data_IF_783516916866
#
_entry.id   IF_783516916866
#
_cell.length_a   1.000
_cell.length_b   1.000
_cell.length_c   1.000
_cell.angle_alpha   90.00
_cell.angle_beta   90.00
_cell.angle_gamma   90.00
#
_symmetry.space_group_name_H-M   'P 1'
#
loop_
_entity.id
_entity.type
_entity.pdbx_description
1 polymer ?
#
# COMPACT_ATOMS: atom_id res chain seq x y z
N UNK A 1 -3.63 -22.52 -14.08
CA UNK A 1 -3.32 -21.30 -13.92
C UNK A 1 -2.24 -21.28 -12.39
N UNK A 2 -1.77 -20.12 -12.49
CA UNK A 2 -0.90 -20.33 -10.89
C UNK A 2 -1.67 -19.59 -10.00
N UNK A 3 -2.09 -20.18 -8.46
CA UNK A 3 -2.91 -19.56 -7.72
C UNK A 3 -2.32 -18.64 -6.99
N UNK A 4 -0.66 -18.29 -7.45
CA UNK A 4 0.03 -17.12 -6.64
C UNK A 4 -0.23 -15.40 -7.27
N UNK A 5 -0.69 -15.37 -8.41
CA UNK A 5 -1.09 -13.86 -9.02
C UNK A 5 -1.67 -13.31 -8.48
N UNK A 6 -1.24 -12.04 -8.35
CA UNK A 6 -1.54 -11.07 -7.73
C UNK A 6 -2.99 -10.45 -8.15
N UNK A 7 -3.97 -10.45 -7.36
CA UNK A 7 -4.79 -8.87 -7.79
C UNK A 7 -4.82 -8.29 -7.19
N UNK A 8 -4.86 -6.91 -7.99
CA UNK A 8 -4.66 -5.46 -7.33
C UNK A 8 -5.75 -5.00 -8.02
N UNK A 9 -6.98 -3.67 -6.44
CA UNK A 9 -8.11 -3.04 -6.86
C UNK A 9 -7.73 -2.26 -6.40
N UNK A 10 -8.06 -0.59 -6.52
CA UNK A 10 -8.22 0.24 -5.73
C UNK A 10 -9.38 0.13 -4.59
N UNK A 11 -9.09 0.95 -3.66
CA UNK A 11 -9.71 0.79 -2.20
C UNK A 11 -11.43 1.96 -2.24
N UNK A 12 -11.12 2.40 -3.25
CA UNK A 12 -12.68 2.88 -3.53
C UNK A 12 -13.28 1.61 -4.49
N UNK A 13 -12.61 0.78 -5.24
CA UNK A 13 -13.77 -0.26 -6.13
C UNK A 13 -13.99 -1.74 -4.84
N UNK A 14 -12.86 -1.76 -3.62
CA UNK A 14 -13.19 -2.91 -2.63
C UNK A 14 -14.17 -2.05 -1.75
N UNK A 15 -14.65 -0.92 -1.26
CA UNK A 15 -15.29 -0.20 -0.38
C UNK A 15 -16.89 -0.29 -1.23
N UNK A 16 -17.17 -0.13 -2.43
CA UNK A 16 -18.22 0.09 -3.34
C UNK A 16 -19.05 -1.13 -2.71
N UNK A 17 -20.69 -1.05 -2.46
CA UNK A 17 -21.31 -1.72 -2.63
C UNK A 17 -21.85 -2.45 -3.69
N UNK A 18 -21.32 -3.86 -3.68
CA UNK A 18 -22.01 -4.40 -4.87
C UNK A 18 -22.34 -5.97 -4.29
N UNK A 19 -23.25 -6.66 -4.50
CA UNK A 19 -24.18 -8.19 -4.46
C UNK A 19 -23.74 -9.21 -5.73
N UNK A 20 -22.25 -10.19 -5.90
CA UNK A 20 -21.49 -10.88 -6.22
C UNK A 20 -21.98 -12.46 -5.58
N UNK A 21 -22.40 -13.36 -6.07
CA UNK A 21 -22.09 -14.40 -5.63
C UNK A 21 -20.81 -15.12 -5.70
N UNK A 22 -20.01 -15.95 -4.68
CA UNK A 22 -19.04 -16.63 -4.48
C UNK A 22 -18.10 -16.84 -6.21
N UNK A 23 -19.06 -17.29 -7.06
CA UNK A 23 -17.97 -18.13 -8.31
C UNK A 23 -18.15 -16.45 -9.59
N UNK A 24 -19.23 -15.85 -9.37
CA UNK A 24 -19.23 -14.20 -9.71
C UNK A 24 -17.87 -13.65 -9.19
N UNK A 25 -17.75 -13.30 -7.98
CA UNK A 25 -16.54 -12.92 -7.09
C UNK A 25 -15.24 -13.41 -7.93
N UNK A 26 -15.21 -14.94 -7.69
CA UNK A 26 -13.63 -15.15 -8.41
C UNK A 26 -13.77 -15.48 -9.66
N UNK A 27 -14.28 -15.32 -10.80
CA UNK A 27 -14.21 -15.25 -12.12
C UNK A 27 -13.43 -13.47 -12.13
N UNK A 28 -14.26 -12.22 -11.74
CA UNK A 28 -13.73 -11.18 -11.82
C UNK A 28 -12.18 -11.09 -11.30
N UNK A 29 -12.45 -11.77 -9.84
CA UNK A 29 -10.56 -11.64 -9.44
C UNK A 29 -9.54 -12.69 -10.00
N UNK A 30 -10.39 -13.64 -10.58
CA UNK A 30 -8.87 -14.18 -11.62
C UNK A 30 -8.90 -13.11 -13.00
N UNK A 31 -9.45 -12.76 -13.47
CA UNK A 31 -9.60 -11.90 -14.40
C UNK A 31 -8.52 -10.87 -13.90
N UNK A 32 -9.01 -10.28 -12.99
CA UNK A 32 -8.04 -9.06 -12.25
C UNK A 32 -6.78 -9.27 -12.04
N UNK A 33 -6.21 -10.52 -11.68
CA UNK A 33 -4.61 -11.26 -11.37
C UNK A 33 -4.33 -11.46 -12.79
N UNK A 34 -4.99 -11.44 -13.87
CA UNK A 34 -4.42 -11.44 -15.19
C UNK A 34 -4.30 -9.82 -15.95
N UNK A 35 -4.61 -8.93 -14.77
CA UNK A 35 -4.29 -7.12 -15.65
C UNK A 35 -2.69 -6.71 -15.11
N UNK A 36 -1.89 -6.89 -15.71
CA UNK A 36 -0.65 -6.20 -15.80
C UNK A 36 -0.55 -4.54 -15.22
N UNK A 37 0.42 -4.39 -14.59
CA UNK A 37 0.55 -2.83 -14.21
C UNK A 37 0.86 -2.22 -15.47
N UNK A 38 1.64 -2.32 -16.63
CA UNK A 38 1.96 -2.32 -17.96
C UNK A 38 1.21 -1.72 -18.64
N UNK A 39 -0.29 -2.87 -18.52
CA UNK A 39 -1.34 -2.61 -19.41
C UNK A 39 -1.71 -1.27 -19.44
N UNK A 40 -2.39 -0.59 -20.64
CA UNK A 40 -2.81 0.53 -20.96
C UNK A 40 -4.08 0.53 -21.01
N UNK A 41 -4.55 -1.06 -21.49
CA UNK A 41 -6.16 -1.03 -21.99
C UNK A 41 -6.52 -2.81 -21.66
N UNK A 42 -7.89 -2.55 -20.91
CA UNK A 42 -8.15 -4.40 -20.74
C UNK A 42 -7.91 -5.22 -21.99
N UNK A 43 -6.46 -6.09 -21.76
CA UNK A 43 -7.11 -7.60 -23.27
C UNK A 43 -8.15 -8.42 -22.77
N UNK A 44 -8.11 -8.75 -23.95
CA UNK A 44 -9.18 -10.13 -23.74
C UNK A 44 -8.54 -10.97 -23.16
N UNK A 45 -9.72 -11.82 -21.86
CA UNK A 45 -8.72 -13.14 -21.49
C UNK A 45 -9.29 -14.29 -21.69
N UNK A 46 -8.80 -14.77 -22.33
CA UNK A 46 -8.68 -16.89 -22.64
C UNK A 46 -8.68 -17.50 -22.02
N UNK A 47 -9.50 -18.00 -21.67
CA UNK A 47 -9.71 -19.25 -20.57
C UNK A 47 -10.64 -20.25 -21.17
N UNK A 48 -9.73 -22.15 -21.15
CA UNK A 48 -10.45 -23.37 -21.32
C UNK A 48 -11.38 -23.31 -20.18
N UNK A 49 -12.71 -23.65 -21.20
CA UNK A 49 -13.87 -23.65 -19.61
C UNK A 49 -13.64 -24.97 -18.18
N UNK A 50 -12.76 -25.70 -19.28
CA UNK A 50 -12.28 -27.06 -17.93
C UNK A 50 -11.55 -26.72 -17.37
N UNK A 51 -10.65 -25.66 -17.23
CA UNK A 51 -10.06 -25.19 -16.44
C UNK A 51 -10.30 -24.27 -15.57
N UNK A 52 -11.33 -23.08 -16.36
CA UNK A 52 -12.09 -22.06 -15.39
C UNK A 52 -12.84 -22.96 -14.19
N UNK A 53 -13.84 -23.93 -14.98
CA UNK A 53 -14.46 -24.59 -13.85
C UNK A 53 -13.89 -24.87 -12.65
N UNK A 54 -12.86 -25.96 -12.90
CA UNK A 54 -11.68 -26.42 -12.15
C UNK A 54 -11.10 -25.62 -11.04
N UNK A 55 -10.82 -24.07 -11.44
CA UNK A 55 -9.95 -23.06 -10.50
C UNK A 55 -11.37 -22.63 -9.37
N UNK A 56 -12.65 -22.17 -10.34
CA UNK A 56 -13.65 -21.92 -9.41
C UNK A 56 -14.37 -23.13 -8.37
N UNK A 57 -13.30 -23.79 -8.28
CA UNK A 57 -14.09 -24.98 -7.64
C UNK A 57 -15.15 -25.56 -7.92
N UNK A 58 -15.40 -25.57 -8.96
CA UNK A 58 -17.11 -26.08 -8.99
C UNK A 58 -16.98 -27.81 -9.71
N UNK A 59 -16.84 -28.84 -9.04
CA UNK A 59 -16.76 -30.19 -8.67
C UNK A 59 -17.96 -31.10 -10.02
N UNK A 60 -18.65 -30.44 -10.27
CA UNK A 60 -19.68 -31.09 -11.61
C UNK A 60 -19.49 -30.92 -13.13
N UNK A 61 -19.57 -31.96 -13.74
CA UNK A 61 -19.61 -32.06 -15.11
C UNK A 61 -20.80 -31.34 -15.61
N UNK A 62 -22.27 -31.31 -15.31
CA UNK A 62 -22.71 -30.39 -15.48
C UNK A 62 -23.06 -29.14 -15.60
N UNK A 63 -21.98 -28.63 -15.09
CA UNK A 63 -21.40 -26.80 -14.73
C UNK A 63 -20.91 -26.25 -15.78
N UNK A 64 -20.62 -26.91 -17.19
CA UNK A 64 -20.47 -26.47 -18.49
C UNK A 64 -21.34 -25.60 -19.19
N UNK A 65 -22.45 -26.00 -18.79
CA UNK A 65 -23.70 -25.09 -19.01
C UNK A 65 -23.94 -23.67 -18.13
N UNK A 66 -23.11 -23.86 -16.89
CA UNK A 66 -23.14 -22.71 -15.81
C UNK A 66 -22.39 -21.62 -16.17
N UNK A 67 -21.42 -21.95 -16.76
CA UNK A 67 -20.57 -20.81 -17.22
C UNK A 67 -21.46 -19.80 -18.08
N UNK A 68 -21.31 -19.90 -19.49
CA UNK A 68 -23.01 -19.42 -20.11
C UNK A 68 -23.82 -18.54 -19.09
N UNK A 69 -24.55 -19.15 -18.19
CA UNK A 69 -25.11 -18.61 -17.46
C UNK A 69 -25.16 -17.29 -16.29
N UNK A 70 -23.54 -17.94 -15.75
CA UNK A 70 -22.97 -17.05 -14.84
C UNK A 70 -22.36 -15.74 -15.39
N UNK A 71 -22.19 -16.00 -16.27
CA UNK A 71 -21.22 -14.46 -17.08
C UNK A 71 -22.39 -13.70 -17.11
N UNK A 72 -23.53 -14.46 -18.09
CA UNK A 72 -24.64 -13.70 -18.48
C UNK A 72 -25.75 -12.84 -17.20
N UNK A 73 -25.41 -13.46 -16.15
CA UNK A 73 -26.08 -12.77 -15.15
C UNK A 73 -24.66 -11.62 -14.38
N UNK A 74 -24.10 -11.90 -14.36
CA UNK A 74 -23.18 -11.19 -13.83
C UNK A 74 -22.78 -9.65 -15.14
N UNK A 75 -22.65 -10.24 -16.02
CA UNK A 75 -22.78 -8.95 -17.20
C UNK A 75 -24.03 -7.66 -17.14
N UNK A 76 -25.25 -8.70 -16.15
CA UNK A 76 -27.03 -7.77 -15.91
C UNK A 76 -26.35 -7.11 -14.44
N UNK A 77 -25.09 -7.26 -13.48
CA UNK A 77 -25.38 -6.30 -12.22
C UNK A 77 -24.02 -5.38 -13.07
N UNK A 78 -24.85 -3.88 -12.60
CA UNK A 78 -24.61 -3.36 -12.43
C UNK A 78 -24.28 -2.51 -10.63
N UNK A 79 -23.03 -1.69 -10.49
CA UNK A 79 -22.79 -1.41 -9.31
C UNK A 79 -22.59 0.34 -9.51
N UNK A 80 -22.32 1.23 -8.64
CA UNK A 80 -22.09 2.08 -8.19
C UNK A 80 -21.21 3.00 -7.38
N UNK A 81 -20.17 3.92 -8.22
CA UNK A 81 -18.99 4.85 -7.43
C UNK A 81 -19.52 5.90 -7.34
N UNK A 82 -19.37 6.20 -6.23
CA UNK A 82 -19.75 7.97 -5.84
C UNK A 82 -18.18 8.94 -6.36
N UNK A 83 -18.77 9.59 -6.97
CA UNK A 83 -17.19 10.35 -7.60
C UNK A 83 -17.54 12.18 -6.77
N UNK A 84 -17.40 12.37 -5.89
CA UNK A 84 -17.90 13.94 -5.57
C UNK A 84 -19.41 13.53 -5.03
N UNK A 85 -20.31 14.67 -6.06
CA UNK A 85 -21.38 15.13 -6.41
C UNK A 85 -21.97 13.75 -7.57
N UNK A 86 -21.48 13.65 -8.34
CA UNK A 86 -21.68 12.67 -9.78
C UNK A 86 -21.88 10.80 -8.90
N UNK A 87 -22.85 9.93 -10.13
CA UNK A 87 -22.81 8.64 -9.77
C UNK A 87 -22.48 8.23 -10.89
N UNK A 88 -21.25 7.58 -10.44
CA UNK A 88 -21.14 6.39 -12.38
C UNK A 88 -21.70 4.85 -11.94
N UNK A 89 -22.50 4.84 -12.83
CA UNK A 89 -22.69 3.32 -12.97
C UNK A 89 -22.01 2.25 -13.83
N UNK A 90 -22.09 1.37 -13.26
CA UNK A 90 -20.37 0.53 -13.56
C UNK A 90 -21.04 -1.11 -13.77
N UNK A 91 -20.68 -1.94 -15.24
CA UNK A 91 -20.51 -2.85 -15.65
C UNK A 91 -19.34 -3.38 -15.34
N UNK A 92 -19.31 -4.81 -14.40
CA UNK A 92 -18.23 -5.60 -14.65
C UNK A 92 -17.51 -6.04 -16.00
N UNK A 93 -17.87 -6.88 -17.08
CA UNK A 93 -17.73 -6.77 -17.94
C UNK A 93 -18.20 -6.67 -19.12
N UNK A 94 -17.49 -5.63 -20.19
CA UNK A 94 -18.09 -5.53 -21.70
C UNK A 94 -18.61 -6.68 -22.64
N UNK A 95 -18.00 -7.32 -22.38
CA UNK A 95 -18.01 -8.65 -23.58
C UNK A 95 -17.57 -9.79 -22.65
N UNK A 96 -18.44 -10.88 -23.25
CA UNK A 96 -18.08 -11.70 -23.06
C UNK A 96 -18.38 -12.83 -24.39
N UNK A 97 -17.09 -14.18 -25.14
CA UNK A 97 -17.23 -14.41 -26.16
C UNK A 97 -16.90 -16.25 -25.66
N UNK A 98 -17.81 -16.86 -26.43
CA UNK A 98 -17.80 -18.54 -26.46
C UNK A 98 -17.48 -18.87 -27.89
N UNK A 99 -15.96 -19.73 -28.16
CA UNK A 99 -16.10 -20.45 -28.71
C UNK A 99 -16.40 -21.88 -28.87
N UNK A 100 -17.43 -21.60 -28.74
CA UNK A 100 -18.46 -23.23 -28.33
C UNK A 100 -17.33 -24.57 -28.87
N UNK A 101 -16.96 -24.40 -30.44
CA UNK A 101 -16.30 -25.52 -30.94
C UNK A 101 -15.12 -25.99 -30.08
N UNK A 102 -14.39 -25.09 -29.34
CA UNK A 102 -13.04 -24.98 -28.95
C UNK A 102 -12.53 -24.91 -27.16
N UNK A 103 -14.18 -24.79 -26.69
CA UNK A 103 -14.80 -25.25 -25.66
C UNK A 103 -13.60 -23.82 -24.08
N UNK A 104 -13.78 -22.83 -25.14
CA UNK A 104 -13.31 -21.42 -24.60
C UNK A 104 -13.98 -20.54 -24.83
N UNK A 105 -13.73 -19.96 -23.57
CA UNK A 105 -14.23 -18.18 -23.19
C UNK A 105 -13.50 -17.65 -22.70
N UNK A 106 -13.73 -16.41 -23.73
CA UNK A 106 -13.06 -15.23 -23.67
C UNK A 106 -14.07 -13.79 -23.01
N UNK A 107 -13.42 -13.41 -21.92
CA UNK A 107 -14.13 -12.37 -21.34
C UNK A 107 -12.81 -11.02 -21.26
N UNK A 108 -13.97 -9.66 -21.45
CA UNK A 108 -13.04 -8.29 -21.40
C UNK A 108 -13.82 -7.56 -20.21
N UNK A 109 -13.21 -6.88 -18.98
CA UNK A 109 -13.53 -5.92 -18.20
C UNK A 109 -14.48 -4.60 -19.16
N UNK A 110 -15.29 -4.07 -18.48
CA UNK A 110 -15.83 -2.70 -18.84
C UNK A 110 -14.24 -1.80 -18.92
N UNK A 111 -14.41 -1.05 -19.86
CA UNK A 111 -13.15 0.30 -20.10
C UNK A 111 -12.88 1.32 -18.71
N UNK A 112 -14.23 1.02 -18.43
CA UNK A 112 -14.53 2.36 -17.44
C UNK A 112 -14.33 1.41 -15.67
N UNK A 113 -13.67 0.84 -15.56
CA UNK A 113 -12.76 0.04 -14.39
C UNK A 113 -11.13 0.18 -14.43
N UNK A 114 -10.73 0.72 -16.04
CA UNK A 114 -9.35 1.00 -15.86
C UNK A 114 -8.98 2.18 -14.52
N UNK A 115 -9.27 2.79 -14.26
CA UNK A 115 -9.11 4.01 -13.05
C UNK A 115 -9.05 3.02 -11.94
N UNK A 116 -9.70 2.26 -11.42
CA UNK A 116 -10.36 1.47 -10.51
C UNK A 116 -9.31 0.32 -10.10
N UNK A 117 -8.69 -0.27 -11.67
CA UNK A 117 -7.80 -1.63 -11.29
C UNK A 117 -6.66 -1.39 -12.49
N UNK A 118 -6.12 -0.68 -13.27
CA UNK A 118 -5.59 -0.92 -14.16
C UNK A 118 -4.20 0.80 -13.86
N UNK A 119 -5.06 2.03 -13.87
CA UNK A 119 -4.01 3.04 -13.99
C UNK A 119 -3.80 3.71 -12.39
N UNK A 120 -4.10 2.90 -11.58
CA UNK A 120 -4.08 2.74 -9.66
C UNK A 120 -2.80 3.70 -9.28
N UNK A 121 -2.60 4.70 -8.85
CA UNK A 121 -1.93 5.76 -8.81
C UNK A 121 -1.75 5.79 -7.10
N UNK A 122 -2.43 5.54 -6.58
CA UNK A 122 -2.73 5.84 -4.86
C UNK A 122 -4.22 4.71 -4.27
N UNK A 123 -3.47 4.45 -2.95
CA UNK A 123 -4.66 3.52 -2.16
C UNK A 123 -5.23 2.67 -2.74
N UNK A 124 -4.53 1.86 -3.03
CA UNK A 124 -4.65 0.26 -3.82
C UNK A 124 -4.47 -1.00 -3.04
N UNK A 125 -5.40 -1.71 -2.89
CA UNK A 125 -4.89 -3.32 -2.05
C UNK A 125 -4.01 -4.78 -3.02
N UNK A 126 -2.94 -4.72 -2.69
CA UNK A 126 -2.63 -6.24 -3.80
C UNK A 126 -2.63 -7.34 -2.42
N UNK A 127 -3.46 -8.71 -2.92
CA UNK A 127 -3.04 -9.98 -2.43
C UNK A 127 -2.92 -10.91 -3.75
N UNK A 128 -2.92 -12.01 -2.85
CA UNK A 128 -2.56 -13.56 -3.80
C UNK A 128 -4.10 -14.08 -4.03
N UNK A 129 -4.41 -14.26 -5.47
CA UNK A 129 -5.48 -14.75 -5.74
C UNK A 129 -6.01 -16.30 -5.03
N UNK A 130 -5.29 -16.54 -4.56
CA UNK A 130 -4.97 -18.54 -3.62
C UNK A 130 -5.64 -17.99 -2.35
N UNK A 131 -5.45 -16.82 -1.81
CA UNK A 131 -7.02 -16.52 -0.82
C UNK A 131 -8.04 -15.99 -1.02
N UNK A 132 -8.39 -15.85 -1.90
CA UNK A 132 -9.78 -15.60 -2.17
C UNK A 132 -10.46 -17.06 -2.76
N UNK A 133 -9.82 -17.88 -4.17
CA UNK A 133 -10.16 -19.12 -4.38
C UNK A 133 -10.44 -20.27 -3.39
N UNK A 134 -10.10 -20.05 -1.80
CA UNK A 134 -10.05 -21.19 -0.96
C UNK A 134 -11.63 -20.44 0.05
N UNK A 135 -11.72 -19.69 -0.08
CA UNK A 135 -13.12 -19.20 0.35
C UNK A 135 -14.38 -19.41 -0.07
N UNK A 136 -15.28 -19.78 0.61
CA UNK A 136 -16.23 -20.79 -0.16
C UNK A 136 -17.69 -19.67 0.48
N UNK A 137 -17.52 -18.63 1.36
CA UNK A 137 -18.77 -17.89 1.39
C UNK A 137 -18.52 -16.23 0.38
N UNK A 138 -19.08 -15.62 0.33
CA UNK A 138 -19.45 -14.62 -0.91
C UNK A 138 -18.88 -13.40 -0.01
N UNK A 139 -19.71 -13.66 1.59
CA UNK A 139 -19.61 -12.13 2.40
C UNK A 139 -17.58 -12.74 3.18
N UNK A 140 -17.38 -13.27 2.77
CA UNK A 140 -16.06 -13.63 3.25
C UNK A 140 -14.76 -13.12 2.66
N UNK A 141 -15.52 -13.15 1.26
CA UNK A 141 -14.32 -12.97 0.15
C UNK A 141 -14.64 -10.86 0.51
N UNK A 142 -15.40 -10.64 0.22
CA UNK A 142 -15.70 -9.27 0.42
C UNK A 142 -15.29 -9.00 1.79
N UNK A 143 -15.53 -9.24 3.11
CA UNK A 143 -14.61 -8.53 4.32
C UNK A 143 -13.40 -9.32 4.08
N UNK A 144 -12.58 -9.76 3.36
CA UNK A 144 -11.16 -10.42 3.47
C UNK A 144 -10.72 -9.26 2.87
N UNK A 145 -11.37 -8.74 1.69
CA UNK A 145 -10.59 -7.58 0.58
C UNK A 145 -10.57 -5.94 1.36
N UNK A 146 -11.84 -6.27 2.01
CA UNK A 146 -12.07 -4.62 3.03
C UNK A 146 -10.88 -4.78 4.30
N UNK A 147 -10.45 -5.70 5.03
CA UNK A 147 -9.45 -6.16 6.03
C UNK A 147 -8.15 -6.10 5.48
N UNK A 148 -8.01 -6.39 4.23
CA UNK A 148 -6.69 -6.06 3.36
C UNK A 148 -6.57 -5.13 3.24
N UNK A 149 -7.50 -4.20 2.64
CA UNK A 149 -7.21 -3.04 2.28
C UNK A 149 -7.03 -1.84 3.58
N UNK A 150 -7.22 -2.14 5.27
CA UNK A 150 -6.74 -1.76 6.13
C UNK A 150 -5.84 -2.14 7.19
N UNK A 151 -5.06 -3.18 6.73
CA UNK A 151 -4.26 -3.81 7.03
C UNK A 151 -3.20 -3.37 7.48
N UNK A 152 -2.62 -2.40 6.75
CA UNK A 152 -1.48 -1.40 7.36
C UNK A 152 -1.83 -0.23 8.97
N UNK A 153 -3.33 -0.20 8.86
CA UNK A 153 -3.75 0.77 10.00
C UNK A 153 -3.62 -0.41 11.49
N UNK A 154 -3.72 -1.68 11.44
CA UNK A 154 -3.95 -2.47 12.18
C UNK A 154 -5.52 -3.26 12.90
N UNK A 155 -6.10 -1.66 12.93
CA UNK A 155 -7.86 -1.64 13.15
C UNK A 155 -8.59 -1.14 12.32
N UNK A 156 -9.34 -0.70 12.11
CA UNK A 156 -10.55 0.31 11.25
C UNK A 156 -12.00 -0.07 12.43
N UNK A 157 -12.55 1.34 12.51
CA UNK A 157 -14.05 1.86 13.23
C UNK A 157 -14.50 1.57 11.97
N UNK A 158 -15.98 0.62 11.30
CA UNK A 158 -16.37 0.90 10.20
C UNK A 158 -18.02 1.30 10.50
N UNK A 159 -18.94 1.98 10.37
CA UNK A 159 -20.65 1.90 10.96
C UNK A 159 -21.46 0.56 10.56
N UNK A 160 -22.41 -0.41 11.04
CA UNK A 160 -22.53 -1.78 10.85
C UNK A 160 -23.21 -1.00 9.64
N UNK A 161 -24.02 -0.67 9.31
CA UNK A 161 -24.88 -0.25 8.09
C UNK A 161 -23.65 -0.11 7.10
N UNK A 162 -22.57 0.12 6.84
CA UNK A 162 -21.61 0.58 6.35
C UNK A 162 -21.02 -0.71 5.98
N UNK A 163 -20.78 -1.30 6.91
CA UNK A 163 -20.44 -3.50 6.88
C UNK A 163 -21.08 -3.70 5.79
N UNK A 164 -21.95 -4.04 6.07
CA UNK A 164 -23.55 -4.18 5.63
C UNK A 164 -23.85 -4.14 4.33
N UNK A 165 -23.49 -2.95 3.87
CA UNK A 165 -23.47 -2.44 2.47
C UNK A 165 -22.38 -3.16 1.61
N UNK A 166 -20.88 -3.28 2.43
CA UNK A 166 -19.58 -3.60 1.59
C UNK A 166 -20.04 -5.00 1.28
N UNK A 167 -19.99 -5.38 2.14
CA UNK A 167 -20.23 -7.35 2.34
C UNK A 167 -21.66 -7.28 1.09
N UNK A 168 -22.18 -6.46 0.84
CA UNK A 168 -23.96 -6.60 0.01
C UNK A 168 -24.25 -7.53 0.70
N UNK A 169 -24.41 -7.66 1.65
CA UNK A 169 -26.08 -8.41 2.58
C UNK A 169 -27.31 -7.89 2.58
N UNK A 170 -27.67 -7.55 1.84
CA UNK A 170 -28.87 -6.83 0.83
C UNK A 170 -30.16 -7.84 1.37
N UNK A 171 -29.66 -8.86 1.60
CA UNK A 171 -31.21 -9.81 2.51
C UNK A 171 -31.48 -9.33 3.55
N UNK A 172 -33.18 -9.34 3.65
CA UNK A 172 -33.60 -8.44 4.82
C UNK A 172 -33.54 -9.56 6.19
N UNK A 173 -33.37 -10.42 6.42
CA UNK A 173 -32.75 -11.70 7.21
C UNK A 173 -31.52 -11.16 8.08
N UNK A 174 -30.75 -10.07 7.21
CA UNK A 174 -29.83 -9.42 8.07
C UNK A 174 -29.53 -7.99 8.42
N UNK A 175 -30.85 -7.68 8.35
CA UNK A 175 -31.30 -6.42 9.40
C UNK A 175 -31.03 -6.59 10.73
N UNK A 176 -31.40 -7.82 11.29
CA UNK A 176 -31.18 -8.28 12.28
C UNK A 176 -29.99 -8.83 12.43
N UNK A 177 -28.98 -7.67 13.58
CA UNK A 177 -28.26 -7.90 13.86
C UNK A 177 -27.83 -9.49 14.36
N UNK A 178 -27.82 -9.67 14.97
CA UNK A 178 -27.74 -11.18 15.44
C UNK A 178 -27.80 -12.46 14.26
N UNK A 179 -28.29 -12.05 13.42
CA UNK A 179 -27.94 -13.06 12.24
C UNK A 179 -26.76 -12.41 11.12
N UNK A 180 -26.61 -11.60 11.05
CA UNK A 180 -25.27 -10.54 10.12
C UNK A 180 -24.40 -11.04 11.32
N UNK A 181 -24.30 -10.95 12.58
CA UNK A 181 -23.10 -11.42 13.51
C UNK A 181 -22.55 -12.99 13.01
N UNK A 182 -23.86 -13.68 13.49
CA UNK A 182 -23.59 -15.07 13.40
C UNK A 182 -23.41 -16.03 12.12
N UNK A 183 -24.05 -15.38 10.58
CA UNK A 183 -23.60 -15.97 9.57
C UNK A 183 -22.90 -15.35 8.85
N UNK A 184 -22.79 -13.89 8.86
CA UNK A 184 -21.78 -13.20 8.26
C UNK A 184 -20.42 -12.92 8.97
N UNK A 185 -20.30 -12.02 10.27
CA UNK A 185 -19.33 -11.73 11.10
C UNK A 185 -18.56 -13.37 11.29
N UNK A 186 -19.13 -14.19 11.98
CA UNK A 186 -18.33 -15.35 13.01
C UNK A 186 -17.96 -16.36 11.93
N UNK A 187 -18.94 -16.61 10.85
CA UNK A 187 -18.48 -16.96 9.64
C UNK A 187 -17.28 -16.92 9.09
N UNK A 188 -17.22 -15.73 8.40
CA UNK A 188 -16.30 -15.30 7.82
C UNK A 188 -15.04 -15.23 8.77
N UNK A 189 -14.78 -15.02 9.93
CA UNK A 189 -13.84 -14.69 11.15
C UNK A 189 -12.81 -16.39 11.37
N UNK A 190 -13.77 -17.08 11.23
CA UNK A 190 -13.24 -18.82 11.20
C UNK A 190 -12.63 -18.55 9.82
N UNK A 191 -12.96 -18.89 8.86
CA UNK A 191 -12.73 -18.90 7.40
C UNK A 191 -11.53 -18.08 6.88
N UNK A 192 -11.46 -16.87 7.40
CA UNK A 192 -10.15 -15.87 6.92
C UNK A 192 -9.02 -16.65 8.06
N UNK A 193 -9.03 -16.83 9.12
CA UNK A 193 -8.13 -17.82 10.21
C UNK A 193 -7.78 -18.72 9.77
N UNK A 194 -8.23 -19.89 8.96
CA UNK A 194 -8.25 -20.82 8.84
C UNK A 194 -7.65 -21.00 7.07
N UNK A 195 -8.12 -20.37 6.33
CA UNK A 195 -7.78 -20.24 5.05
C UNK A 195 -6.99 -18.84 4.21
N UNK A 196 -6.28 -18.11 4.92
CA UNK A 196 -6.23 -16.55 4.45
C UNK A 196 -4.47 -16.44 5.40
N UNK A 197 -4.04 -14.95 4.11
CA UNK A 197 -2.74 -14.82 5.02
C UNK A 197 -3.64 -13.39 6.45
N UNK A 198 -4.56 -12.98 6.46
CA UNK A 198 -5.17 -12.55 7.50
C UNK A 198 -6.12 -13.52 8.46
N UNK A 199 -6.09 -12.71 9.62
CA UNK A 199 -7.32 -13.23 10.52
C UNK A 199 -8.09 -11.83 11.52
N UNK A 200 -8.64 -11.90 11.60
CA UNK A 200 -8.89 -10.50 12.79
C UNK A 200 -10.14 -11.40 13.96
N UNK A 201 -10.17 -9.97 14.57
CA UNK A 201 -11.14 -10.21 15.71
C UNK A 201 -11.93 -8.68 15.64
N UNK A 202 -12.92 -8.65 16.62
CA UNK A 202 -13.96 -7.02 16.28
C UNK A 202 -14.44 -6.80 17.55
N UNK A 203 -14.63 -5.54 18.19
CA UNK A 203 -15.39 -5.20 19.08
C UNK A 203 -16.60 -4.27 19.00
N UNK A 204 -17.39 -4.41 19.56
CA UNK A 204 -19.13 -3.98 19.05
C UNK A 204 -19.48 -2.48 19.80
N UNK A 205 -18.98 -1.46 19.54
CA UNK A 205 -19.25 -0.08 19.76
C UNK A 205 -20.90 0.12 19.50
N UNK A 206 -21.57 0.46 20.75
CA UNK A 206 -22.80 0.42 21.24
C UNK A 206 -23.59 1.85 21.17
N UNK A 207 -24.59 2.20 21.10
CA UNK A 207 -25.73 3.42 21.23
C UNK A 207 -26.77 3.16 21.79
N UNK A 208 -26.94 3.00 23.29
CA UNK A 208 -27.34 3.04 24.01
C UNK A 208 -27.44 0.83 23.83
N UNK A 209 -28.33 0.69 23.86
CA UNK A 209 -29.15 -0.94 23.31
C UNK A 209 -28.39 -1.13 22.05
N UNK A 210 -28.06 -0.89 20.87
CA UNK A 210 -28.00 -0.22 19.30
C UNK A 210 -26.70 -0.60 19.11
N UNK A 211 -26.20 -1.74 18.28
CA UNK A 211 -24.82 -1.68 18.14
C UNK A 211 -25.02 -0.98 16.60
N UNK A 212 -24.10 0.36 16.38
CA UNK A 212 -24.06 1.30 15.64
C UNK A 212 -22.84 0.91 15.14
N UNK A 213 -21.58 0.85 15.49
CA UNK A 213 -20.50 0.59 14.68
C UNK A 213 -19.51 -0.73 15.36
N UNK A 214 -18.97 -1.47 14.24
CA UNK A 214 -17.83 -2.32 14.38
C UNK A 214 -16.47 -1.88 14.34
N UNK A 215 -15.58 -2.18 15.28
CA UNK A 215 -14.32 -1.93 15.47
C UNK A 215 -13.49 -2.96 15.64
N UNK A 216 -12.60 -3.60 14.22
CA UNK A 216 -12.05 -4.30 14.04
C UNK A 216 -10.60 -4.41 14.08
N UNK A 217 -9.85 -5.68 14.36
CA UNK A 217 -8.70 -5.32 14.55
C UNK A 217 -8.24 -6.94 13.82
N UNK A 218 -7.09 -6.53 12.94
CA UNK A 218 -6.77 -7.00 11.68
C UNK A 218 -5.18 -7.75 12.26
N UNK A 219 -4.93 -8.85 11.96
CA UNK A 219 -3.66 -9.59 11.92
C UNK A 219 -2.97 -10.30 10.83
N UNK A 220 -1.90 -10.45 10.28
CA UNK A 220 -1.34 -11.84 9.64
C UNK A 220 -1.37 -12.91 10.52
N UNK A 221 -1.38 -14.08 9.89
CA UNK A 221 -1.82 -15.15 9.86
C UNK A 221 0.01 -16.12 9.93
N UNK A 222 0.58 -16.06 10.82
CA UNK A 222 2.01 -16.43 10.67
C UNK A 222 2.64 -18.11 10.41
N UNK A 223 1.50 -18.89 10.71
CA UNK A 223 1.47 -20.02 10.29
C UNK A 223 1.36 -20.62 8.73
N UNK A 224 1.03 -19.54 7.92
CA UNK A 224 1.00 -19.80 6.45
C UNK A 224 2.04 -19.26 5.76
N UNK A 225 3.00 -18.68 6.86
CA UNK A 225 4.20 -17.57 6.33
C UNK A 225 5.63 -18.48 6.54
N UNK A 226 5.78 -19.66 5.58
CA UNK A 226 7.12 -20.17 5.38
C UNK A 226 7.60 -19.60 4.06
N UNK A 227 6.56 -19.42 3.16
CA UNK A 227 7.05 -18.90 1.76
C UNK A 227 6.20 -17.86 1.00
N UNK A 228 5.72 -17.08 2.15
CA UNK A 228 4.36 -16.29 1.60
C UNK A 228 4.99 -14.59 1.98
N UNK A 229 5.64 -14.06 1.01
CA UNK A 229 6.04 -12.39 1.15
C UNK A 229 4.83 -12.09 0.34
N UNK A 230 3.84 -11.15 1.70
CA UNK A 230 2.80 -10.82 0.69
C UNK A 230 3.28 -9.77 -0.40
N UNK A 231 2.31 -9.82 -1.69
CA UNK A 231 2.76 -8.91 -2.57
C UNK A 231 2.65 -7.15 -2.23
N UNK A 232 1.99 -7.41 -1.23
CA UNK A 232 2.22 -5.93 -0.20
C UNK A 232 3.43 -5.56 0.28
N UNK A 233 4.43 -5.75 -0.03
CA UNK A 233 5.70 -5.72 0.39
C UNK A 233 6.74 -6.37 -0.25
N UNK A 234 5.88 -7.13 -1.66
CA UNK A 234 7.00 -6.68 -2.68
C UNK A 234 6.75 -5.94 -3.98
N UNK A 235 5.20 -5.35 -3.90
CA UNK A 235 4.84 -3.76 -4.71
C UNK A 235 4.53 -2.68 -4.30
N UNK A 236 4.99 -2.68 -2.85
CA UNK A 236 5.44 -1.27 -2.42
C UNK A 236 6.85 -1.46 -2.29
N UNK A 237 6.91 -0.90 -3.83
CA UNK A 237 8.10 -0.16 -4.37
C UNK A 237 9.65 -0.41 -4.35
N UNK A 238 10.08 -0.78 -5.58
CA UNK A 238 11.73 -0.93 -5.45
C UNK A 238 12.42 0.41 -5.07
N UNK A 239 11.29 1.83 -5.13
CA UNK A 239 11.83 3.11 -4.82
C UNK A 239 11.63 3.03 -3.66
N UNK A 240 11.09 2.35 -2.45
CA UNK A 240 11.05 2.54 -0.94
C UNK A 240 11.43 1.36 -0.35
N UNK A 241 11.99 0.20 -0.85
CA UNK A 241 13.36 -0.42 -0.27
C UNK A 241 14.49 0.42 -0.60
N UNK A 242 14.81 1.04 -1.81
CA UNK A 242 15.64 1.82 -1.85
C UNK A 242 15.54 3.12 -1.20
N UNK A 243 14.22 3.77 -0.79
CA UNK A 243 14.25 4.52 0.38
C UNK A 243 14.62 4.15 1.95
N UNK A 244 13.98 2.79 1.94
CA UNK A 244 14.48 2.34 3.63
C UNK A 244 16.08 2.42 3.32
N UNK A 245 17.12 1.49 2.75
CA UNK A 245 17.94 1.38 2.23
C UNK A 245 18.56 2.91 1.77
N UNK A 246 18.53 3.72 1.83
CA UNK A 246 18.57 5.16 1.72
C UNK A 246 18.65 5.72 2.56
N UNK A 247 17.53 5.56 3.88
CA UNK A 247 17.94 6.40 4.58
C UNK A 247 18.32 5.91 5.88
N UNK A 248 18.81 4.50 5.76
CA UNK A 248 19.89 3.99 6.68
C UNK A 248 21.15 4.48 6.11
N UNK A 249 21.47 4.61 4.77
CA UNK A 249 22.57 4.94 4.51
C UNK A 249 23.24 6.43 4.76
N UNK A 250 21.81 7.39 4.57
CA UNK A 250 21.83 8.59 4.97
C UNK A 250 22.35 9.00 6.50
N UNK A 251 21.79 7.53 7.56
CA UNK A 251 22.15 7.38 8.91
C UNK A 251 23.58 7.13 9.13
N UNK A 252 24.23 6.39 8.09
CA UNK A 252 25.50 5.97 8.33
C UNK A 252 26.52 7.20 8.14
N UNK A 253 26.33 7.91 6.98
CA UNK A 253 26.86 9.27 6.73
C UNK A 253 26.83 10.11 8.11
N UNK A 254 25.38 10.52 8.53
CA UNK A 254 25.44 11.63 9.94
C UNK A 254 25.92 10.43 10.82
N UNK A 255 27.10 10.86 11.46
CA UNK A 255 27.43 10.35 12.65
C UNK A 255 26.35 11.10 13.62
N UNK A 256 25.15 11.46 13.90
CA UNK A 256 24.46 12.08 14.65
C UNK A 256 23.34 11.75 14.77
N UNK A 257 22.53 11.32 15.88
CA UNK A 257 21.36 11.18 16.03
C UNK A 257 19.81 11.70 15.36
N UNK A 258 19.38 11.07 14.26
CA UNK A 258 18.73 11.61 13.35
C UNK A 258 17.57 10.67 13.27
N UNK A 259 16.34 11.63 13.17
CA UNK A 259 15.44 10.13 13.13
C UNK A 259 14.66 9.78 11.35
N UNK A 260 13.64 9.11 11.36
CA UNK A 260 13.90 8.60 9.75
C UNK A 260 12.95 9.28 8.87
N UNK A 261 12.27 10.88 9.49
CA UNK A 261 11.88 11.63 9.12
C UNK A 261 13.16 12.32 8.81
N UNK A 262 14.25 13.08 9.22
CA UNK A 262 14.88 14.08 9.24
C UNK A 262 15.65 13.86 7.88
N UNK A 263 16.45 11.93 8.34
CA UNK A 263 17.06 11.42 7.16
C UNK A 263 16.24 11.79 5.58
N UNK A 264 14.87 11.34 5.60
CA UNK A 264 13.72 11.78 4.82
C UNK A 264 14.22 13.18 3.61
N UNK A 265 14.02 13.94 4.82
CA UNK A 265 14.37 15.51 4.27
C UNK A 265 15.55 15.99 3.56
N UNK A 266 16.62 15.32 4.14
CA UNK A 266 17.73 15.49 3.50
C UNK A 266 17.66 14.47 2.27
N UNK A 267 17.34 13.21 2.25
CA UNK A 267 17.60 12.66 0.46
C UNK A 267 16.53 13.49 -0.37
N UNK A 268 15.18 13.71 0.05
CA UNK A 268 14.31 14.35 -0.82
C UNK A 268 15.01 15.86 -1.19
N UNK A 269 15.78 16.90 -0.46
CA UNK A 269 16.83 18.16 -1.06
C UNK A 269 17.76 17.28 -1.71
N UNK A 270 18.54 16.23 -1.52
CA UNK A 270 19.39 15.92 -2.66
C UNK A 270 18.97 15.02 -4.28
N UNK A 271 17.70 14.92 -4.30
CA UNK A 271 16.85 14.16 -5.53
C UNK A 271 17.41 12.83 -5.51
N UNK A 272 17.60 12.36 -4.47
CA UNK A 272 17.94 11.11 -3.92
C UNK A 272 19.50 10.90 -4.12
N UNK A 273 20.39 11.44 -4.35
CA UNK A 273 21.90 11.55 -5.09
C UNK A 273 22.61 11.43 -3.40
N UNK A 274 22.77 10.11 -2.96
CA UNK A 274 23.43 9.93 -1.52
C UNK A 274 25.16 10.29 -1.57
N UNK A 275 26.03 10.37 -3.00
CA UNK A 275 27.08 11.13 -3.15
C UNK A 275 27.54 13.00 -3.24
N UNK A 276 26.12 13.61 -3.13
CA UNK A 276 26.04 14.60 -2.75
C UNK A 276 25.87 15.04 -1.00
N UNK A 277 24.65 14.05 -0.67
CA UNK A 277 25.07 14.28 1.03
C UNK A 277 25.91 13.80 1.51
N UNK A 278 27.16 13.21 1.13
CA UNK A 278 28.04 12.44 1.63
C UNK A 278 29.42 14.22 1.39
N UNK A 279 29.18 14.50 0.26
CA UNK A 279 30.21 15.92 -0.24
C UNK A 279 29.91 16.73 0.50
N UNK A 280 28.38 17.42 0.87
CA UNK A 280 28.14 18.53 1.79
C UNK A 280 28.27 18.62 3.52
N UNK A 281 28.31 16.87 3.28
CA UNK A 281 28.32 16.91 5.05
C UNK A 281 29.77 16.70 5.54
N UNK A 282 30.99 16.38 4.38
CA UNK A 282 32.11 16.86 4.43
C UNK A 282 32.34 18.08 5.03
N UNK A 283 32.00 19.30 4.37
CA UNK A 283 32.36 20.67 4.99
C UNK A 283 31.48 20.72 6.31
N UNK A 284 30.95 20.17 6.72
CA UNK A 284 30.06 20.22 8.01
C UNK A 284 31.61 20.52 9.24
N UNK A 285 32.57 19.86 9.08
CA UNK A 285 33.99 19.54 9.85
C UNK A 285 34.69 21.10 9.57
N UNK A 286 34.78 21.64 8.98
CA UNK A 286 35.38 22.93 8.95
C UNK A 286 34.25 24.19 9.24
N UNK A 287 33.05 24.20 9.52
CA UNK A 287 31.95 24.95 10.39
C UNK A 287 32.52 24.68 11.70
N UNK A 288 32.63 26.24 12.38
CA UNK A 288 32.81 26.21 14.23
C UNK A 288 30.74 26.11 14.59
N UNK A 289 30.86 25.08 15.05
CA UNK A 289 29.32 25.08 15.36
C UNK A 289 28.23 25.05 15.31
N UNK A 290 27.68 23.64 14.39
CA UNK A 290 26.48 24.00 14.08
C UNK A 290 25.68 23.20 14.88
N UNK A 291 24.29 24.27 15.34
CA UNK A 291 23.65 24.16 16.18
C UNK A 291 22.28 22.89 15.58
N UNK A 292 22.17 22.72 14.23
CA UNK A 292 21.18 22.38 13.64
C UNK A 292 22.04 21.63 12.57
N UNK A 293 22.36 20.32 12.43
CA UNK A 293 22.44 19.14 11.65
C UNK A 293 22.19 19.18 10.30
N UNK A 294 20.65 18.84 10.33
CA UNK A 294 19.55 18.55 9.19
C UNK A 294 19.65 19.45 8.23
N UNK A 295 19.24 20.76 9.55
CA UNK A 295 18.75 21.89 8.69
C UNK A 295 20.43 22.49 7.97
N UNK A 296 21.18 22.51 8.53
CA UNK A 296 22.83 22.84 7.38
C UNK A 296 22.75 22.46 6.52
N UNK A 297 22.30 20.85 6.75
CA UNK A 297 22.99 20.21 5.26
C UNK A 297 21.77 20.48 4.37
N UNK A 298 20.63 20.88 4.47
CA UNK A 298 19.60 20.77 3.46
C UNK A 298 20.09 22.05 2.94
N UNK A 299 20.66 22.82 3.82
CA UNK A 299 20.65 24.46 3.18
C UNK A 299 21.93 24.27 2.08
N UNK A 300 23.22 23.60 2.83
CA UNK A 300 23.96 23.44 1.87
C UNK A 300 23.77 22.78 0.71
N UNK A 301 23.20 21.70 0.23
CA UNK A 301 22.89 21.35 -0.46
C UNK A 301 22.12 22.37 -1.80
N UNK A 302 21.06 23.21 -1.30
CA UNK A 302 19.98 24.05 -2.01
C UNK A 302 20.88 25.20 -2.71
N UNK A 303 21.53 25.85 -1.21
CA UNK A 303 22.61 26.97 -1.93
C UNK A 303 23.63 26.20 -2.50
N UNK A 304 24.48 25.06 -2.88
CA UNK A 304 25.61 24.87 -3.29
C UNK A 304 26.49 24.90 -3.03
N UNK A 305 26.86 24.74 -1.86
CA UNK A 305 28.13 25.21 -0.91
C UNK A 305 29.43 24.59 -1.25
N UNK A 306 30.43 25.20 -1.36
CA UNK A 306 31.72 24.31 -1.83
C UNK A 306 32.36 24.39 -0.63
N UNK A 307 33.52 23.75 -0.97
CA UNK A 307 34.83 23.43 0.19
C UNK A 307 35.35 25.00 0.28
N UNK A 308 36.11 24.83 1.19
CA UNK A 308 36.24 26.24 1.92
C UNK A 308 37.54 26.45 1.58
N UNK A 309 37.83 27.64 0.40
CA UNK A 309 39.33 27.98 0.01
C UNK A 309 39.72 28.77 0.87
N UNK A 310 40.36 28.25 1.80
CA UNK A 310 40.98 29.43 2.33
C UNK A 310 41.79 28.33 3.80
N UNK A 311 43.03 28.36 3.77
CA UNK A 311 43.31 28.67 5.48
C UNK A 311 42.68 29.58 6.18
N UNK A 312 41.73 29.49 7.26
CA UNK A 312 41.68 30.98 8.02
C UNK A 312 42.60 31.17 8.79
N UNK A 313 43.29 32.66 8.46
CA UNK A 313 43.97 33.28 8.82
C UNK A 313 44.05 33.43 10.36
N UNK A 314 45.09 32.34 11.31
CA UNK A 314 45.31 32.63 12.56
C UNK A 314 45.53 33.82 13.00
N UNK A 315 44.71 34.65 13.53
CA UNK A 315 44.71 36.40 14.26
C UNK A 315 45.60 36.29 15.17
N UNK A 316 46.25 35.16 15.84
CA UNK A 316 47.18 34.79 16.77
C UNK A 316 48.55 34.44 16.45
N UNK A 317 48.78 34.81 15.11
CA UNK A 317 50.32 34.34 14.42
C UNK A 317 50.87 35.29 14.41
N UNK A 318 51.83 36.58 15.55
CA UNK A 318 52.38 37.61 15.24
C UNK A 318 53.39 37.28 16.51
N UNK A 319 54.62 37.55 16.19
CA UNK A 319 55.58 36.99 17.24
C UNK A 319 55.36 38.12 18.21
N UNK A 320 55.89 37.68 19.44
CA UNK A 320 55.50 38.79 20.42
C UNK A 320 56.40 39.49 20.17
N UNK A 321 56.65 40.94 20.54
CA UNK A 321 57.48 41.59 20.35
C UNK A 321 58.28 42.00 21.45
N UNK A 322 59.87 41.11 21.60
CA UNK A 322 61.04 40.87 22.02
C UNK A 322 61.10 42.53 22.54
N UNK A 323 61.35 43.09 24.02
CA UNK A 323 61.51 44.30 24.55
C UNK A 323 62.79 44.14 24.86
N UNK A 324 63.47 45.28 24.79
CA UNK A 324 64.87 45.54 25.69
C UNK A 324 64.38 45.91 26.74
N UNK A 325 63.95 45.59 28.15
CA UNK A 325 63.27 46.11 29.32
C UNK A 325 64.13 46.94 29.76
N UNK A 326 66.06 46.94 29.43
CA UNK A 326 67.16 47.96 29.92
C UNK A 326 67.00 48.81 28.94
N UNK A 327 66.33 48.94 27.28
CA UNK A 327 66.50 50.52 27.44
C UNK A 327 65.67 51.04 27.41
N UNK A 328 64.36 50.37 27.37
CA UNK A 328 62.93 51.08 27.68
C UNK A 328 62.60 51.73 29.20
N UNK A 329 63.52 50.88 30.06
CA UNK A 329 63.82 51.45 31.55
C UNK A 329 64.81 52.76 31.64
N UNK A 330 66.11 52.26 30.67
CA UNK A 330 66.53 54.23 30.77
C UNK A 330 66.03 54.96 29.78
N UNK A 331 65.23 55.04 29.06
CA UNK A 331 64.22 55.17 28.37
C UNK A 331 62.91 56.29 29.55
N UNK A 332 62.99 55.65 30.28
CA UNK A 332 61.64 55.56 31.19
C UNK A 332 62.22 57.08 32.32
N UNK A 333 63.72 56.61 32.77
CA UNK A 333 63.99 57.03 33.85
C UNK A 333 65.11 58.62 33.47
N UNK A 334 65.38 58.80 32.08
CA UNK A 334 65.61 59.47 31.60
C UNK A 334 67.10 60.03 31.56
N UNK A 335 67.58 59.05 31.33
CA UNK A 335 69.20 58.60 31.32
C UNK A 335 69.69 58.13 30.03
N UNK A 336 70.71 59.35 29.78
CA UNK A 336 70.59 59.11 28.15
C UNK A 336 72.13 58.56 28.28
#
# INVERSE_FOLDING_TARGET
MDKNYIVTKSNSLINCNYDLSVQEQKIILTLASMVQPQDTEFKEYEFKIKDFIELLGVKDEKKYTEIPRMTKELMKKVFEIREGKDILQLSWLSSVRYKTGEGIVILKFDSNLKPYMLELKELYTSYKLKNILSLKSKYSIRLYEILKSNLFKKQVIIELEEVKNMVGSKEKTYDTYGNFKSKILTKSQKELAEKTDINFTYQEIKTGRKVTSLKFYISTNKTTCKNEIAATLVDINPKLQQNMDDINLVKEIIHEPITDIEALKILISANGNISIIKEKYSYSAAVHKIGNMVGWIIDAIKNDYKSPKGKANKFNEYDQREYDFKELEKKLLGWK
#
